data_IF_657664271699
#
_entry.id   IF_657664271699
#
_cell.length_a   1.000
_cell.length_b   1.000
_cell.length_c   1.000
_cell.angle_alpha   90.00
_cell.angle_beta   90.00
_cell.angle_gamma   90.00
#
_symmetry.space_group_name_H-M   'P 1'
#
loop_
_entity.id
_entity.type
_entity.pdbx_description
1 polymer ?
#
# COMPACT_ATOMS: atom_id res chain seq x y z
N UNK A 1 -17.65 -76.09 -40.37
CA UNK A 1 -19.11 -76.86 -40.97
C UNK A 1 -19.74 -75.63 -41.36
N UNK A 2 -20.16 -75.14 -42.52
CA UNK A 2 -21.14 -74.29 -43.34
C UNK A 2 -20.33 -73.16 -43.42
N UNK A 3 -20.42 -72.77 -44.55
CA UNK A 3 -20.17 -71.32 -45.61
C UNK A 3 -21.32 -71.07 -45.52
N UNK A 4 -21.18 -69.25 -46.03
CA UNK A 4 -21.96 -68.67 -47.05
C UNK A 4 -23.15 -67.34 -45.84
N UNK A 5 -22.73 -66.18 -46.43
CA UNK A 5 -22.68 -65.46 -47.69
C UNK A 5 -22.63 -64.00 -48.07
N UNK A 6 -22.14 -63.08 -48.56
CA UNK A 6 -22.19 -61.71 -48.78
C UNK A 6 -23.40 -61.86 -49.93
N UNK A 7 -23.81 -60.55 -50.58
CA UNK A 7 -23.02 -59.21 -50.43
C UNK A 7 -23.89 -58.36 -50.74
N UNK A 8 -23.49 -56.51 -50.86
CA UNK A 8 -23.92 -55.72 -51.38
C UNK A 8 -25.18 -55.52 -52.27
N UNK A 9 -26.10 -54.39 -51.83
CA UNK A 9 -26.59 -53.14 -53.14
C UNK A 9 -26.21 -51.73 -52.77
N UNK A 10 -26.21 -51.30 -53.30
CA UNK A 10 -26.04 -49.49 -53.96
C UNK A 10 -26.79 -49.55 -55.03
N UNK A 11 -27.29 -48.42 -55.52
CA UNK A 11 -27.11 -47.37 -55.17
C UNK A 11 -28.57 -46.30 -55.43
N UNK A 12 -29.01 -45.15 -54.72
CA UNK A 12 -29.18 -44.19 -55.58
C UNK A 12 -28.81 -42.97 -55.59
N UNK A 13 -28.40 -42.00 -56.61
CA UNK A 13 -27.84 -40.51 -56.28
C UNK A 13 -29.02 -40.21 -56.68
N UNK A 14 -29.49 -39.14 -55.65
CA UNK A 14 -29.71 -37.11 -56.46
C UNK A 14 -28.64 -36.58 -56.08
N UNK A 15 -27.86 -35.60 -56.54
CA UNK A 15 -27.35 -34.70 -56.92
C UNK A 15 -27.36 -33.60 -56.37
N UNK A 16 -26.87 -32.60 -55.53
CA UNK A 16 -26.61 -31.18 -55.48
C UNK A 16 -27.79 -30.50 -54.75
N UNK A 17 -27.82 -30.42 -53.76
CA UNK A 17 -27.77 -28.76 -52.94
C UNK A 17 -26.69 -28.31 -52.28
N UNK A 18 -26.17 -27.10 -53.22
CA UNK A 18 -24.72 -26.89 -52.67
C UNK A 18 -25.80 -25.34 -52.06
N UNK A 19 -25.55 -25.22 -50.75
CA UNK A 19 -26.18 -23.97 -49.85
C UNK A 19 -26.14 -24.28 -48.25
N UNK A 20 -24.72 -22.83 -48.20
CA UNK A 20 -24.65 -22.59 -46.65
C UNK A 20 -23.10 -22.78 -46.43
N UNK A 21 -22.76 -21.95 -45.55
CA UNK A 21 -21.60 -22.27 -44.78
C UNK A 21 -22.55 -22.42 -43.67
N UNK A 22 -21.73 -23.56 -42.66
CA UNK A 22 -21.96 -23.40 -41.49
C UNK A 22 -21.85 -22.63 -40.49
N UNK A 23 -22.34 -22.05 -40.28
CA UNK A 23 -22.90 -20.76 -38.96
C UNK A 23 -21.77 -21.43 -37.66
N UNK A 24 -20.63 -20.26 -37.82
CA UNK A 24 -19.83 -20.69 -36.74
C UNK A 24 -20.73 -19.77 -35.18
N UNK A 25 -21.76 -20.88 -34.76
CA UNK A 25 -22.28 -20.43 -33.60
C UNK A 25 -21.50 -21.35 -32.38
N UNK A 26 -20.58 -20.90 -31.44
CA UNK A 26 -19.81 -21.71 -30.03
C UNK A 26 -19.50 -20.04 -29.37
N UNK A 27 -21.06 -19.54 -29.33
CA UNK A 27 -20.73 -18.87 -28.25
C UNK A 27 -21.42 -19.15 -27.63
N UNK A 28 -20.72 -19.29 -25.87
CA UNK A 28 -21.15 -19.05 -24.72
C UNK A 28 -22.24 -17.93 -23.92
N UNK A 29 -23.18 -17.07 -25.11
CA UNK A 29 -23.86 -15.69 -24.78
C UNK A 29 -22.87 -14.98 -24.47
N UNK A 30 -21.77 -14.45 -24.06
CA UNK A 30 -21.38 -13.71 -23.22
C UNK A 30 -21.12 -12.54 -24.23
N UNK A 31 -21.58 -11.19 -24.27
CA UNK A 31 -21.98 -9.88 -24.46
C UNK A 31 -21.03 -9.08 -24.03
N UNK A 32 -19.49 -8.11 -24.10
CA UNK A 32 -19.37 -6.79 -23.68
C UNK A 32 -19.86 -5.55 -24.26
N UNK A 33 -19.94 -4.76 -23.12
CA UNK A 33 -20.75 -3.53 -23.49
C UNK A 33 -20.20 -3.09 -22.67
N UNK A 34 -19.83 -1.32 -22.46
CA UNK A 34 -19.89 -0.22 -21.63
C UNK A 34 -19.28 -0.73 -20.25
N UNK A 35 -18.18 -1.89 -20.74
CA UNK A 35 -17.25 -1.72 -18.90
C UNK A 35 -18.33 -3.14 -18.48
N UNK A 36 -19.16 -3.94 -18.93
CA UNK A 36 -19.68 -4.71 -18.47
C UNK A 36 -19.84 -6.11 -19.22
N UNK A 37 -19.51 -7.31 -18.80
CA UNK A 37 -19.70 -8.50 -19.33
C UNK A 37 -21.06 -9.21 -18.93
N UNK A 38 -21.84 -9.44 -20.01
CA UNK A 38 -23.13 -10.65 -19.30
C UNK A 38 -22.96 -11.15 -20.10
N UNK A 39 -23.66 -13.03 -19.70
CA UNK A 39 -24.01 -14.03 -20.41
C UNK A 39 -24.22 -14.88 -18.71
N UNK A 40 -24.96 -16.14 -19.31
CA UNK A 40 -25.20 -17.08 -18.57
C UNK A 40 -25.39 -17.04 -16.86
N UNK A 41 -26.21 -16.08 -16.99
CA UNK A 41 -27.16 -15.68 -15.69
C UNK A 41 -26.05 -14.53 -14.77
N UNK A 42 -24.56 -14.76 -15.53
CA UNK A 42 -24.00 -13.73 -15.07
C UNK A 42 -23.58 -12.27 -15.73
N UNK A 43 -22.96 -11.15 -14.62
CA UNK A 43 -23.03 -9.53 -14.83
C UNK A 43 -21.38 -9.63 -14.35
N UNK A 44 -20.60 -9.12 -14.90
CA UNK A 44 -19.26 -8.74 -14.17
C UNK A 44 -19.00 -7.46 -15.18
N UNK A 45 -18.21 -6.64 -14.01
CA UNK A 45 -18.35 -5.20 -13.87
C UNK A 45 -16.39 -5.09 -13.90
N UNK A 46 -16.28 -4.45 -14.98
CA UNK A 46 -14.37 -4.39 -15.38
C UNK A 46 -13.83 -3.71 -14.56
N UNK A 47 -14.83 -2.90 -13.25
CA UNK A 47 -14.19 -2.86 -11.76
C UNK A 47 -13.88 -4.16 -10.84
N UNK A 48 -14.74 -5.29 -11.15
CA UNK A 48 -14.45 -6.58 -10.27
C UNK A 48 -13.32 -7.58 -10.95
N UNK A 49 -13.07 -7.28 -11.72
CA UNK A 49 -12.48 -8.13 -12.89
C UNK A 49 -10.18 -7.85 -12.62
N UNK A 50 -10.17 -9.27 -11.88
CA UNK A 50 -8.79 -8.65 -11.60
C UNK A 50 -7.86 -9.33 -13.19
N UNK A 51 -8.00 -10.69 -13.58
CA UNK A 51 -7.42 -10.83 -15.07
C UNK A 51 -8.45 -12.42 -15.88
N UNK A 52 -7.83 -12.49 -16.80
CA UNK A 52 -8.45 -13.79 -17.55
C UNK A 52 -7.57 -14.36 -17.81
N UNK A 53 -7.18 -15.90 -17.73
CA UNK A 53 -6.13 -16.56 -18.06
C UNK A 53 -7.03 -17.84 -19.35
N UNK A 54 -5.93 -17.81 -20.22
CA UNK A 54 -6.61 -18.96 -20.95
C UNK A 54 -5.71 -20.90 -20.54
N UNK A 55 -7.00 -21.31 -20.14
CA UNK A 55 -5.81 -22.69 -19.63
C UNK A 55 -6.18 -23.47 -21.34
N UNK A 56 -4.77 -24.19 -21.58
CA UNK A 56 -4.96 -25.18 -22.85
C UNK A 56 -4.88 -26.61 -21.99
N UNK A 57 -5.46 -27.34 -22.73
CA UNK A 57 -6.87 -27.48 -23.61
C UNK A 57 -7.63 -28.44 -22.88
N UNK A 58 -8.65 -28.16 -22.05
CA UNK A 58 -10.08 -28.40 -21.77
C UNK A 58 -11.14 -28.12 -22.33
N UNK A 59 -12.32 -28.70 -22.00
CA UNK A 59 -13.63 -28.08 -22.43
C UNK A 59 -13.83 -26.07 -22.30
N UNK A 60 -13.23 -25.61 -21.14
CA UNK A 60 -13.24 -24.24 -21.30
C UNK A 60 -11.89 -23.64 -21.51
N UNK A 61 -11.83 -22.03 -22.49
CA UNK A 61 -10.68 -21.90 -23.09
C UNK A 61 -10.14 -21.00 -22.21
N UNK A 62 -11.24 -20.36 -21.44
CA UNK A 62 -10.94 -19.22 -20.26
C UNK A 62 -11.20 -19.29 -19.12
N UNK A 63 -10.57 -18.80 -18.25
CA UNK A 63 -11.26 -18.59 -16.75
C UNK A 63 -11.32 -17.16 -16.17
N UNK A 64 -12.11 -16.44 -16.08
CA UNK A 64 -12.22 -15.07 -15.57
C UNK A 64 -12.43 -14.91 -14.62
N UNK A 65 -10.97 -14.40 -13.39
CA UNK A 65 -10.65 -14.39 -11.94
C UNK A 65 -11.75 -12.86 -11.49
N UNK A 66 -12.63 -12.77 -11.26
CA UNK A 66 -12.85 -11.13 -10.06
C UNK A 66 -13.13 -11.35 -8.79
N UNK A 67 -13.06 -10.72 -8.43
CA UNK A 67 -13.24 -10.24 -6.55
C UNK A 67 -14.49 -9.37 -6.98
N UNK A 68 -15.72 -9.47 -6.54
CA UNK A 68 -17.00 -8.75 -6.75
C UNK A 68 -16.96 -7.86 -5.38
N UNK A 69 -17.68 -6.88 -4.95
CA UNK A 69 -17.63 -6.17 -3.47
C UNK A 69 -18.53 -7.37 -2.48
N UNK A 70 -18.34 -7.11 -1.04
CA UNK A 70 -18.94 -7.66 -0.62
C UNK A 70 -20.76 -7.39 -0.39
N UNK A 71 -21.25 -9.02 -0.56
CA UNK A 71 -22.22 -8.89 -0.18
C UNK A 71 -23.10 -8.36 0.88
N UNK A 72 -24.33 -7.30 0.89
CA UNK A 72 -24.39 -6.97 1.75
C UNK A 72 -25.55 -7.94 2.64
N UNK A 73 -25.33 -9.04 2.92
CA UNK A 73 -25.40 -10.44 3.38
C UNK A 73 -25.76 -9.46 4.96
N UNK A 74 -26.50 -9.80 5.76
CA UNK A 74 -26.82 -9.80 7.57
C UNK A 74 -25.64 -9.94 8.43
N UNK A 75 -25.58 -9.31 8.97
CA UNK A 75 -24.63 -9.13 9.93
C UNK A 75 -24.73 -11.03 10.76
N UNK A 76 -25.31 -11.80 10.89
CA UNK A 76 -25.88 -13.07 11.53
C UNK A 76 -24.63 -14.49 10.72
N UNK A 77 -24.22 -14.24 9.60
CA UNK A 77 -23.33 -14.92 9.04
C UNK A 77 -21.69 -14.82 8.49
N UNK A 78 -21.17 -15.51 9.15
CA UNK A 78 -19.78 -15.17 9.24
C UNK A 78 -19.06 -15.78 7.75
N UNK A 79 -19.60 -15.05 6.32
CA UNK A 79 -19.20 -15.37 5.32
C UNK A 79 -17.51 -14.43 4.78
N UNK A 80 -17.27 -14.90 4.45
CA UNK A 80 -15.13 -14.60 4.51
C UNK A 80 -15.54 -13.33 4.14
N UNK A 81 -14.79 -12.20 4.44
CA UNK A 81 -14.18 -10.86 3.57
C UNK A 81 -13.71 -10.89 2.75
N UNK A 82 -13.43 -11.89 2.20
CA UNK A 82 -13.25 -11.07 0.76
C UNK A 82 -13.42 -13.44 -0.59
N UNK A 83 -14.11 -12.93 -1.64
CA UNK A 83 -14.41 -14.04 -2.26
C UNK A 83 -14.05 -14.08 -3.47
N UNK A 84 -12.81 -14.67 -3.84
CA UNK A 84 -12.84 -14.96 -5.42
C UNK A 84 -13.56 -15.62 -6.24
N UNK A 85 -14.49 -15.16 -7.16
CA UNK A 85 -15.34 -15.65 -8.37
C UNK A 85 -14.23 -16.37 -9.49
N UNK A 86 -15.15 -17.14 -9.61
CA UNK A 86 -14.27 -17.93 -11.06
C UNK A 86 -15.58 -18.28 -11.91
N UNK A 87 -15.29 -17.51 -12.82
CA UNK A 87 -16.39 -18.11 -14.09
C UNK A 87 -15.61 -18.69 -15.41
N UNK A 88 -15.86 -19.51 -16.18
CA UNK A 88 -15.31 -19.75 -17.33
C UNK A 88 -16.28 -20.31 -18.09
N UNK A 89 -15.26 -20.00 -19.48
CA UNK A 89 -16.16 -19.23 -20.47
C UNK A 89 -14.87 -20.47 -22.07
N UNK A 90 -15.46 -20.43 -23.02
CA UNK A 90 -15.06 -21.34 -24.31
C UNK A 90 -14.53 -20.08 -24.94
N UNK A 91 -15.43 -19.40 -25.37
CA UNK A 91 -15.50 -17.97 -26.04
C UNK A 91 -15.75 -16.65 -25.04
N UNK A 92 -14.92 -15.68 -25.51
CA UNK A 92 -14.99 -14.27 -24.88
C UNK A 92 -14.81 -13.00 -26.04
N UNK A 93 -15.97 -12.03 -26.45
CA UNK A 93 -15.37 -10.90 -27.01
C UNK A 93 -14.21 -10.63 -27.13
N UNK A 94 -13.95 -10.30 -27.73
CA UNK A 94 -12.17 -9.93 -28.85
C UNK A 94 -11.83 -8.70 -27.68
N UNK A 95 -12.86 -7.43 -27.75
CA UNK A 95 -12.54 -6.12 -27.15
C UNK A 95 -12.44 -6.64 -25.49
N UNK A 96 -12.91 -7.23 -24.46
CA UNK A 96 -12.98 -8.00 -23.67
C UNK A 96 -11.55 -8.62 -23.59
N UNK A 97 -10.78 -9.53 -23.78
CA UNK A 97 -9.68 -10.12 -24.09
C UNK A 97 -9.19 -9.55 -24.21
N UNK A 98 -8.94 -8.49 -25.02
CA UNK A 98 -7.49 -7.43 -25.16
C UNK A 98 -7.26 -6.41 -23.97
N UNK A 99 -8.72 -6.15 -23.08
CA UNK A 99 -8.02 -5.40 -21.84
C UNK A 99 -8.00 -6.56 -20.87
N UNK A 100 -8.78 -7.85 -20.27
CA UNK A 100 -8.35 -8.25 -19.14
C UNK A 100 -7.58 -9.58 -19.47
N UNK A 101 -7.08 -9.74 -20.70
CA UNK A 101 -6.69 -11.38 -20.92
C UNK A 101 -5.23 -10.78 -20.25
N UNK A 102 -4.68 -11.91 -19.56
CA UNK A 102 -2.95 -12.25 -18.65
C UNK A 102 -2.39 -12.28 -19.86
N UNK A 103 -1.48 -11.15 -20.03
CA UNK A 103 -0.44 -11.18 -21.26
C UNK A 103 0.98 -12.08 -20.93
N UNK A 104 1.13 -12.70 -19.87
CA UNK A 104 2.51 -13.60 -19.40
C UNK A 104 2.83 -12.44 -18.07
N UNK A 105 3.47 -13.26 -17.17
CA UNK A 105 3.92 -12.62 -16.23
C UNK A 105 5.06 -11.35 -16.34
N UNK A 106 5.04 -10.20 -16.18
CA UNK A 106 5.74 -9.14 -16.00
C UNK A 106 7.53 -9.26 -15.55
N UNK A 107 8.11 -8.95 -15.76
CA UNK A 107 9.66 -9.13 -15.53
C UNK A 107 10.47 -9.37 -14.09
N UNK A 108 9.58 -8.64 -13.26
CA UNK A 108 9.83 -8.46 -11.60
C UNK A 108 9.37 -10.08 -11.13
N UNK A 109 8.03 -10.95 -11.88
CA UNK A 109 7.36 -12.21 -11.36
C UNK A 109 8.44 -13.33 -12.22
N UNK A 110 9.06 -12.95 -12.92
CA UNK A 110 9.87 -14.03 -13.52
C UNK A 110 10.88 -14.82 -12.70
N UNK A 111 10.80 -16.24 -14.06
CA UNK A 111 11.74 -17.56 -12.92
C UNK A 111 13.05 -17.22 -12.36
N UNK A 112 13.84 -16.04 -12.60
CA UNK A 112 14.88 -15.60 -12.27
C UNK A 112 14.70 -15.05 -11.09
N UNK A 113 13.55 -14.58 -10.48
CA UNK A 113 13.25 -13.29 -9.25
C UNK A 113 13.20 -14.22 -7.99
N UNK A 114 14.26 -14.12 -7.18
CA UNK A 114 13.82 -14.77 -5.65
C UNK A 114 11.87 -13.70 -5.40
N UNK A 115 11.18 -14.80 -4.91
CA UNK A 115 9.57 -14.19 -4.72
C UNK A 115 9.34 -14.07 -3.72
N UNK A 116 9.34 -13.71 -2.45
CA UNK A 116 8.81 -14.02 -1.38
C UNK A 116 7.18 -13.41 -0.74
N UNK A 117 6.67 -14.30 -0.30
CA UNK A 117 5.22 -13.51 -0.03
C UNK A 117 5.37 -13.28 1.49
N UNK A 118 5.10 -11.80 2.25
CA UNK A 118 5.57 -12.14 3.49
C UNK A 118 3.94 -11.29 4.11
N UNK A 119 3.55 -11.82 5.03
CA UNK A 119 2.08 -12.31 5.28
C UNK A 119 2.09 -11.48 6.89
N UNK A 120 1.93 -10.09 6.64
CA UNK A 120 1.77 -9.48 8.05
C UNK A 120 -0.11 -10.11 9.08
N UNK A 121 0.58 -11.01 9.92
CA UNK A 121 -0.63 -11.37 10.56
C UNK A 121 -1.54 -10.70 11.10
N UNK A 122 -0.92 -10.04 12.07
CA UNK A 122 -2.08 -9.42 13.05
C UNK A 122 -2.06 -7.88 12.84
N UNK A 123 -1.59 -7.29 11.67
CA UNK A 123 -1.37 -5.22 11.72
C UNK A 123 -2.40 -5.30 10.89
N UNK A 124 -2.63 -4.09 10.94
CA UNK A 124 -4.02 -3.16 10.16
C UNK A 124 -5.17 -3.86 10.54
N UNK A 125 -5.61 -4.36 9.53
CA UNK A 125 -7.04 -5.08 9.55
C UNK A 125 -6.84 -6.78 10.11
N UNK A 126 -6.00 -7.50 10.05
CA UNK A 126 -6.21 -8.70 10.65
C UNK A 126 -6.51 -9.84 9.02
N UNK A 127 -6.74 -9.38 8.02
CA UNK A 127 -7.33 -9.85 7.13
C UNK A 127 -5.98 -10.33 5.85
N UNK A 128 -5.15 -10.08 6.05
CA UNK A 128 -3.74 -10.56 5.52
C UNK A 128 -3.43 -12.08 5.32
N UNK A 129 -4.04 -13.16 6.30
CA UNK A 129 -3.87 -14.25 6.24
C UNK A 129 -4.89 -14.62 5.41
N UNK A 130 -6.41 -14.53 5.45
CA UNK A 130 -7.37 -14.92 4.45
C UNK A 130 -7.22 -14.38 3.19
N UNK A 131 -6.64 -13.21 3.16
CA UNK A 131 -6.63 -12.71 1.44
C UNK A 131 -5.63 -13.39 1.04
N UNK A 132 -4.72 -13.79 1.66
CA UNK A 132 -3.70 -14.31 0.85
C UNK A 132 -4.35 -16.27 0.37
N UNK A 133 -4.80 -16.92 0.97
CA UNK A 133 -5.50 -18.28 0.92
C UNK A 133 -6.88 -17.97 0.50
N UNK A 134 -7.57 -16.93 0.24
CA UNK A 134 -8.78 -16.97 -0.08
C UNK A 134 -8.68 -15.83 -1.94
N UNK A 135 -7.58 -15.03 -1.50
CA UNK A 135 -8.02 -14.38 -2.76
C UNK A 135 -6.27 -14.19 -3.78
N UNK A 136 -5.32 -13.93 -3.35
CA UNK A 136 -4.07 -14.21 -4.05
C UNK A 136 -3.30 -15.22 -4.31
N UNK A 137 -3.75 -16.36 -3.67
CA UNK A 137 -3.32 -17.81 -3.94
C UNK A 137 -3.78 -18.14 -5.16
N UNK A 138 -5.25 -18.52 -5.14
CA UNK A 138 -6.02 -18.66 -6.66
C UNK A 138 -5.10 -17.19 -7.98
N UNK A 139 -5.36 -16.61 -7.82
CA UNK A 139 -4.50 -15.78 -8.75
C UNK A 139 -3.44 -15.99 -9.08
N UNK A 140 -2.53 -16.11 -8.05
CA UNK A 140 -0.77 -16.93 -8.18
C UNK A 140 -1.29 -18.33 -9.39
N UNK A 141 -2.13 -19.02 -8.78
CA UNK A 141 -2.28 -20.51 -9.38
C UNK A 141 -2.70 -19.94 -11.28
N UNK A 142 -3.37 -19.35 -11.24
CA UNK A 142 -3.97 -19.32 -12.46
C UNK A 142 -3.31 -18.50 -13.32
N UNK A 143 -2.06 -17.75 -12.74
CA UNK A 143 -0.99 -17.43 -13.64
C UNK A 143 0.03 -18.24 -13.73
N UNK A 144 0.19 -19.68 -13.15
CA UNK A 144 1.21 -20.29 -13.43
C UNK A 144 2.33 -20.09 -12.49
N UNK A 145 1.91 -19.78 -10.93
CA UNK A 145 3.42 -18.86 -10.18
C UNK A 145 2.35 -20.34 -8.99
N UNK A 146 2.84 -21.32 -8.21
CA UNK A 146 2.75 -22.22 -7.68
C UNK A 146 4.39 -22.46 -6.70
N UNK A 147 3.53 -23.20 -5.36
CA UNK A 147 4.64 -23.44 -4.48
C UNK A 147 5.64 -24.40 -5.71
N UNK A 148 7.16 -24.98 -5.83
CA UNK A 148 7.94 -23.77 -4.45
C UNK A 148 8.61 -22.79 -5.16
N UNK A 149 7.50 -21.76 -6.74
CA UNK A 149 8.32 -20.86 -7.27
C UNK A 149 8.26 -19.83 -6.30
N UNK A 150 7.40 -19.76 -5.19
CA UNK A 150 7.51 -18.31 -4.03
C UNK A 150 7.43 -19.12 -2.84
N UNK A 151 8.18 -18.80 -1.96
CA UNK A 151 8.28 -18.78 -0.62
C UNK A 151 7.03 -18.00 0.26
N UNK A 152 6.34 -18.59 1.08
CA UNK A 152 4.97 -18.18 2.53
C UNK A 152 6.05 -17.72 3.30
N UNK A 153 6.02 -16.43 4.02
CA UNK A 153 6.35 -16.06 5.50
C UNK A 153 5.10 -14.89 6.59
N UNK A 154 5.22 -15.89 7.31
CA UNK A 154 3.89 -15.62 8.14
C UNK A 154 4.30 -14.86 9.28
N UNK A 155 4.24 -12.98 9.84
CA UNK A 155 4.90 -12.86 10.55
C UNK A 155 4.67 -13.32 11.70
N UNK A 156 5.14 -13.48 13.53
CA UNK A 156 5.06 -13.79 14.74
C UNK A 156 5.06 -12.77 15.22
N UNK A 157 6.17 -11.88 15.16
CA UNK A 157 6.18 -10.27 15.76
C UNK A 157 6.08 -8.90 15.22
N UNK A 158 6.08 -8.05 15.55
CA UNK A 158 5.67 -6.32 14.90
C UNK A 158 7.93 -6.10 14.16
N UNK A 159 8.66 -7.28 14.76
CA UNK A 159 9.79 -7.09 14.20
C UNK A 159 9.89 -8.12 13.24
N UNK A 160 9.39 -8.90 12.48
CA UNK A 160 9.65 -10.31 11.52
C UNK A 160 9.80 -9.63 10.25
N UNK A 161 8.91 -8.63 9.92
CA UNK A 161 9.02 -7.98 8.03
C UNK A 161 10.67 -7.71 8.53
N UNK A 162 11.07 -6.81 9.45
CA UNK A 162 12.57 -6.22 9.43
C UNK A 162 13.51 -7.11 9.69
N UNK A 163 13.25 -8.36 10.58
CA UNK A 163 14.52 -9.21 10.69
C UNK A 163 14.53 -9.67 9.55
N UNK A 164 13.36 -9.90 8.52
CA UNK A 164 13.38 -10.47 7.88
C UNK A 164 14.51 -9.78 6.45
N UNK A 165 14.04 -8.80 5.96
CA UNK A 165 14.57 -7.74 5.31
C UNK A 165 16.14 -7.36 5.96
N UNK A 166 16.29 -7.46 6.87
CA UNK A 166 18.09 -7.64 7.37
C UNK A 166 19.21 -8.66 6.82
N UNK A 167 18.26 -9.49 7.01
CA UNK A 167 18.69 -10.64 6.77
C UNK A 167 18.88 -11.61 5.50
N UNK A 168 17.76 -12.01 5.14
CA UNK A 168 17.35 -12.83 3.78
C UNK A 168 17.63 -11.72 2.44
N UNK A 169 17.01 -10.67 2.72
CA UNK A 169 16.55 -9.52 2.08
C UNK A 169 18.00 -8.62 1.47
N UNK A 170 18.36 -8.35 2.54
CA UNK A 170 19.46 -7.35 2.77
C UNK A 170 21.02 -8.51 1.88
N UNK A 171 21.11 -9.61 2.21
CA UNK A 171 21.56 -10.68 1.81
C UNK A 171 21.61 -10.99 -0.04
N UNK A 172 20.54 -11.31 -0.41
CA UNK A 172 20.20 -11.18 -1.61
C UNK A 172 20.34 -10.18 -2.58
N UNK A 173 20.15 -9.32 -1.84
CA UNK A 173 20.28 -7.41 -2.60
C UNK A 173 22.31 -8.11 -3.07
N UNK A 174 22.63 -7.98 -1.51
CA UNK A 174 23.90 -7.72 -2.01
C UNK A 174 24.97 -8.78 -2.72
N UNK A 175 24.18 -10.14 -3.08
CA UNK A 175 25.11 -10.93 -3.63
C UNK A 175 24.26 -10.27 -5.35
N UNK A 176 23.49 -9.40 -6.00
CA UNK A 176 23.07 -9.07 -7.53
C UNK A 176 21.85 -9.91 -7.23
N UNK A 177 21.10 -10.39 -6.24
CA UNK A 177 19.99 -11.26 -6.63
C UNK A 177 18.81 -10.30 -6.99
N UNK A 178 18.12 -10.41 -7.98
CA UNK A 178 16.74 -10.22 -8.31
C UNK A 178 15.77 -10.92 -7.90
N UNK A 179 15.12 -9.83 -6.53
CA UNK A 179 14.09 -10.29 -5.45
C UNK A 179 12.86 -9.28 -5.68
N UNK A 180 11.68 -9.60 -5.69
CA UNK A 180 10.51 -9.10 -5.79
C UNK A 180 9.60 -9.87 -4.49
N UNK A 181 9.02 -8.74 -3.52
CA UNK A 181 8.40 -8.82 -2.22
C UNK A 181 7.00 -8.73 -2.15
N UNK A 182 6.18 -9.84 -2.14
CA UNK A 182 4.46 -9.41 -2.51
C UNK A 182 4.42 -8.89 -0.82
N UNK A 183 3.88 -7.90 -0.64
CA UNK A 183 3.69 -7.51 0.79
C UNK A 183 2.17 -7.39 1.19
N UNK A 184 1.95 -7.92 1.65
CA UNK A 184 0.34 -8.31 2.65
C UNK A 184 0.67 -7.73 4.00
N UNK A 185 0.39 -6.46 3.98
CA UNK A 185 0.91 -5.18 4.81
C UNK A 185 0.25 -3.93 4.88
N UNK A 186 0.56 -2.75 5.75
CA UNK A 186 0.04 -1.47 5.39
C UNK A 186 1.59 -1.11 4.62
N UNK A 187 1.71 0.28 5.15
CA UNK A 187 2.93 1.43 5.04
C UNK A 187 3.85 0.94 5.93
N UNK A 188 3.14 0.59 7.45
CA UNK A 188 4.68 -0.07 8.49
C UNK A 188 5.63 -1.12 7.58
N UNK A 189 4.92 -2.27 6.47
CA UNK A 189 5.65 -2.91 6.28
C UNK A 189 6.43 -2.56 5.48
N UNK A 190 6.63 -1.35 4.81
CA UNK A 190 7.77 -1.61 3.94
C UNK A 190 8.82 -0.68 4.27
N UNK A 191 8.22 0.30 5.67
CA UNK A 191 9.14 1.02 6.37
C UNK A 191 10.27 -0.09 6.98
N UNK A 192 9.62 -0.97 7.29
CA UNK A 192 10.20 -2.56 8.06
C UNK A 192 11.71 -2.86 6.87
N UNK A 193 11.30 -2.99 6.11
CA UNK A 193 12.00 -3.16 4.86
C UNK A 193 13.35 -2.44 4.39
N UNK A 194 12.09 -1.29 4.50
CA UNK A 194 13.53 0.27 4.09
C UNK A 194 14.42 0.48 5.03
N UNK A 195 14.25 -0.15 6.39
CA UNK A 195 14.95 0.62 7.55
C UNK A 195 15.99 -1.29 8.10
N UNK A 196 15.46 -2.05 7.13
CA UNK A 196 15.99 -3.55 7.39
C UNK A 196 17.14 -3.45 6.57
N UNK A 197 16.88 -3.06 5.48
CA UNK A 197 18.21 -3.09 4.64
C UNK A 197 19.13 -1.80 4.32
N UNK A 198 18.76 -0.68 5.52
CA UNK A 198 19.58 0.06 5.29
C UNK A 198 20.29 0.14 7.37
N UNK A 199 19.89 -0.41 8.49
CA UNK A 199 20.09 -0.03 9.59
C UNK A 199 21.36 -1.17 9.71
N UNK A 200 22.05 -1.92 9.01
CA UNK A 200 23.46 -2.71 9.55
C UNK A 200 24.02 -2.99 8.49
N UNK A 201 23.89 -2.57 6.97
CA UNK A 201 24.54 -3.31 5.94
C UNK A 201 24.78 -2.36 5.30
N UNK A 202 26.56 -2.42 4.70
CA UNK A 202 26.86 -1.75 4.00
C UNK A 202 26.77 -2.43 2.62
N UNK A 203 26.00 -1.36 1.40
CA UNK A 203 25.66 -2.22 0.14
C UNK A 203 26.70 -2.49 -0.42
N UNK A 204 26.82 -3.59 -0.56
CA UNK A 204 28.05 -4.03 -2.04
C UNK A 204 27.86 -3.22 -3.08
N UNK A 205 29.38 -3.02 -4.29
CA UNK A 205 28.91 -2.84 -5.67
C UNK A 205 28.10 -3.51 -6.54
N UNK A 206 27.52 -4.97 -5.96
CA UNK A 206 26.98 -5.73 -6.89
C UNK A 206 25.46 -5.61 -6.00
N UNK A 207 24.70 -4.65 -5.27
CA UNK A 207 23.92 -4.62 -4.68
C UNK A 207 22.64 -3.85 -5.81
N UNK A 208 21.47 -4.99 -6.19
CA UNK A 208 20.22 -5.12 -6.37
C UNK A 208 19.00 -4.68 -5.34
N UNK A 209 18.49 -3.28 -5.89
CA UNK A 209 17.23 -2.77 -4.82
C UNK A 209 16.10 -3.96 -5.10
N UNK A 210 15.93 -4.34 -4.11
CA UNK A 210 14.54 -5.56 -4.06
C UNK A 210 13.06 -4.72 -4.99
N UNK A 211 12.50 -5.05 -5.20
CA UNK A 211 10.88 -4.76 -6.00
C UNK A 211 10.21 -5.26 -4.96
N UNK A 212 8.96 -4.33 -4.89
CA UNK A 212 7.63 -4.21 -3.19
C UNK A 212 6.53 -4.51 -4.22
N UNK A 213 5.56 -4.98 -3.87
CA UNK A 213 4.16 -4.84 -4.31
C UNK A 213 3.55 -5.05 -3.42
N UNK A 214 2.98 -4.30 -2.90
CA UNK A 214 1.92 -3.48 -1.42
C UNK A 214 0.87 -4.30 -2.15
N UNK A 215 0.12 -5.40 -1.07
CA UNK A 215 -1.17 -5.70 -1.35
C UNK A 215 -1.73 -5.08 -0.08
N UNK A 216 -2.63 -3.97 -0.40
CA UNK A 216 -2.93 -2.74 0.65
C UNK A 216 -3.77 -2.92 2.00
N UNK A 217 -3.31 -3.88 2.87
CA UNK A 217 -3.84 -4.16 4.10
C UNK A 217 -4.06 -3.63 5.24
N UNK A 218 -3.64 -2.43 5.35
CA UNK A 218 -3.33 -1.44 6.59
C UNK A 218 -4.43 -0.19 6.68
N UNK A 219 -4.35 0.29 7.67
CA UNK A 219 -5.66 0.90 8.27
C UNK A 219 -5.50 2.05 7.14
N UNK A 220 -3.91 2.93 6.98
CA UNK A 220 -3.85 4.11 6.05
C UNK A 220 -3.88 3.90 4.76
N UNK A 221 -2.59 3.03 4.31
CA UNK A 221 -2.02 2.83 3.07
C UNK A 221 -1.86 3.96 2.41
N UNK A 222 -1.43 5.48 2.95
CA UNK A 222 -1.09 6.00 2.51
C UNK A 222 0.08 5.94 0.88
N UNK A 223 1.00 5.14 1.07
CA UNK A 223 1.65 4.92 -0.29
C UNK A 223 0.68 4.28 -1.05
N UNK A 224 0.06 3.24 -1.23
CA UNK A 224 -0.99 3.00 -1.94
C UNK A 224 -2.18 4.22 -2.58
N UNK A 225 -2.55 4.66 -1.62
CA UNK A 225 -3.41 5.66 -2.19
C UNK A 225 -2.72 7.21 -3.15
N UNK A 226 -1.10 7.32 -2.90
CA UNK A 226 -0.07 7.82 -3.90
C UNK A 226 0.23 7.73 -4.88
N UNK A 227 0.60 6.12 -4.87
CA UNK A 227 0.81 5.85 -6.12
C UNK A 227 0.51 4.88 -7.05
N UNK A 228 -1.03 4.89 -6.80
CA UNK A 228 -1.71 4.46 -7.65
C UNK A 228 -3.12 5.40 -8.22
N UNK A 229 -3.16 5.12 -9.80
CA UNK A 229 -3.63 6.02 -10.54
C UNK A 229 -5.13 6.18 -10.03
N UNK A 230 -5.70 7.06 -9.01
CA UNK A 230 -7.40 7.05 -8.79
C UNK A 230 -8.28 6.72 -10.07
N UNK A 231 -8.64 5.79 -9.52
CA UNK A 231 -9.20 4.42 -9.90
C UNK A 231 -11.00 5.35 -9.04
N UNK A 232 -12.30 5.30 -10.30
CA UNK A 232 -13.36 5.03 -9.70
C UNK A 232 -13.83 3.69 -9.02
N UNK A 233 -12.72 3.29 -9.31
CA UNK A 233 -13.07 1.41 -8.73
C UNK A 233 -13.29 1.79 -7.50
N UNK A 234 -14.22 0.88 -6.81
CA UNK A 234 -14.81 0.87 -5.43
C UNK A 234 -13.42 0.12 -4.37
N UNK A 235 -13.00 -0.91 -5.38
CA UNK A 235 -11.54 -2.04 -4.33
C UNK A 235 -10.46 -1.53 -4.55
N UNK A 236 -9.47 -0.98 -3.49
CA UNK A 236 -8.04 -1.24 -3.65
C UNK A 236 -7.46 -2.38 -4.08
N UNK A 237 -8.31 -3.38 -3.52
CA UNK A 237 -7.06 -5.11 -3.44
C UNK A 237 -7.76 -5.26 -5.26
N UNK A 238 -8.85 -5.01 -5.72
CA UNK A 238 -8.52 -5.47 -6.81
C UNK A 238 -7.73 -4.69 -7.89
N UNK A 239 -7.53 -3.20 -7.75
CA UNK A 239 -6.42 -2.31 -7.97
C UNK A 239 -5.20 -3.22 -7.94
N UNK A 240 -4.54 -3.39 -6.82
CA UNK A 240 -3.42 -4.36 -6.07
C UNK A 240 -3.12 -4.99 -6.66
N UNK A 241 -3.83 -6.27 -7.31
CA UNK A 241 -4.06 -7.24 -7.69
C UNK A 241 -3.90 -7.30 -9.48
N UNK A 242 -4.28 -6.09 -10.29
CA UNK A 242 -4.19 -5.66 -11.44
C UNK A 242 -2.61 -5.43 -11.72
N UNK A 243 -1.94 -4.30 -10.38
CA UNK A 243 -0.80 -3.83 -10.18
C UNK A 243 0.58 -5.11 -10.44
N UNK A 244 0.05 -6.17 -9.76
CA UNK A 244 0.99 -7.09 -9.22
C UNK A 244 0.97 -7.49 -11.25
N UNK A 245 0.02 -8.05 -11.23
CA UNK A 245 0.25 -8.21 -12.85
C UNK A 245 0.44 -7.50 -14.08
N UNK A 246 0.23 -6.11 -13.92
CA UNK A 246 0.79 -5.12 -14.75
C UNK A 246 1.60 -4.00 -14.71
N UNK A 247 2.12 -3.91 -13.55
CA UNK A 247 2.45 -2.57 -12.85
C UNK A 247 3.48 -2.52 -13.44
N UNK A 248 4.63 -1.69 -13.03
CA UNK A 248 6.06 -1.16 -13.21
C UNK A 248 6.68 -0.56 -12.04
N UNK A 249 7.47 -1.61 -11.72
CA UNK A 249 8.71 -1.32 -11.03
C UNK A 249 9.53 0.07 -10.72
N UNK A 250 9.27 0.83 -9.88
CA UNK A 250 10.15 2.41 -9.98
C UNK A 250 11.05 2.41 -8.40
N UNK A 251 12.02 3.20 -8.77
CA UNK A 251 12.88 3.36 -7.34
C UNK A 251 11.59 4.31 -6.17
N UNK A 252 12.07 3.50 -5.02
CA UNK A 252 10.95 4.25 -4.19
C UNK A 252 11.77 5.37 -3.44
N UNK A 253 11.62 6.98 -3.67
CA UNK A 253 11.92 7.70 -2.36
C UNK A 253 11.82 7.80 -1.18
N UNK A 254 12.90 7.82 -0.70
CA UNK A 254 12.73 7.72 1.27
C UNK A 254 13.53 9.42 1.71
N UNK A 255 13.30 9.65 2.75
CA UNK A 255 14.12 10.21 3.29
C UNK A 255 14.83 9.99 4.96
N UNK A 256 15.59 9.98 5.52
CA UNK A 256 15.65 9.91 7.35
C UNK A 256 15.68 11.21 7.91
N UNK A 257 15.26 10.39 9.07
CA UNK A 257 15.53 10.96 10.32
C UNK A 257 16.04 10.89 11.45
N UNK A 258 17.34 11.64 11.88
CA UNK A 258 18.21 11.45 12.78
C UNK A 258 17.76 12.26 13.89
N UNK A 259 18.21 12.07 15.34
CA UNK A 259 17.78 12.09 15.91
C UNK A 259 18.95 12.90 17.59
N UNK A 260 18.68 13.38 18.41
CA UNK A 260 19.88 13.86 19.24
C UNK A 260 19.68 12.26 20.24
N UNK A 261 21.06 12.12 20.62
CA UNK A 261 21.22 10.50 21.86
C UNK A 261 20.41 10.68 22.78
N UNK A 262 19.94 9.62 23.49
CA UNK A 262 19.24 9.52 24.25
C UNK A 262 17.41 9.35 23.73
N UNK A 263 17.21 9.52 22.71
CA UNK A 263 16.10 9.34 22.02
C UNK A 263 15.42 7.61 21.69
N UNK A 264 13.90 7.55 22.43
CA UNK A 264 13.75 5.79 22.07
C UNK A 264 12.62 6.01 21.40
N UNK A 265 12.58 4.55 20.54
CA UNK A 265 11.13 4.24 20.17
C UNK A 265 10.34 3.92 21.16
N UNK A 266 9.29 4.42 20.78
CA UNK A 266 8.19 4.19 21.57
C UNK A 266 7.20 2.82 20.97
N UNK A 267 7.08 1.53 22.04
CA UNK A 267 6.23 0.57 21.62
C UNK A 267 5.55 0.23 22.56
N UNK A 268 4.35 -0.50 22.29
CA UNK A 268 3.65 -1.18 23.18
C UNK A 268 2.65 0.14 24.16
N UNK A 269 1.62 0.55 23.90
CA UNK A 269 1.54 1.64 23.95
C UNK A 269 2.41 3.35 24.87
N UNK A 270 3.85 2.57 24.14
CA UNK A 270 4.49 4.43 25.14
C UNK A 270 5.17 3.60 26.14
N UNK A 271 4.48 1.89 26.54
CA UNK A 271 5.14 1.50 27.87
C UNK A 271 6.83 0.84 27.38
N UNK A 272 6.77 0.65 26.75
CA UNK A 272 8.21 0.03 25.87
C UNK A 272 8.92 0.69 25.10
N UNK A 273 10.50 1.66 25.78
CA UNK A 273 11.65 2.36 24.78
C UNK A 273 12.40 1.66 24.64
N UNK A 274 12.60 1.86 23.55
CA UNK A 274 14.24 1.36 22.79
C UNK A 274 14.70 2.01 22.48
N UNK A 275 16.18 2.18 22.42
CA UNK A 275 17.58 2.71 21.61
C UNK A 275 16.83 2.95 20.59
N UNK A 276 16.97 3.67 19.55
CA UNK A 276 16.83 3.81 18.39
C UNK A 276 18.47 3.82 17.59
N UNK A 277 18.85 2.33 16.58
CA UNK A 277 19.79 2.35 16.18
C UNK A 277 20.25 3.16 15.55
N UNK A 278 21.65 3.36 15.85
CA UNK A 278 22.59 4.63 15.03
C UNK A 278 21.61 6.20 15.51
N UNK A 279 21.06 6.20 16.05
CA UNK A 279 20.13 7.44 16.71
C UNK A 279 19.22 7.87 15.03
N UNK A 280 19.13 6.92 13.88
CA UNK A 280 18.01 7.06 12.78
C UNK A 280 17.43 6.13 12.58
N UNK A 281 15.96 7.00 11.80
CA UNK A 281 15.66 6.06 11.17
C UNK A 281 15.13 6.48 9.90
N UNK A 282 14.72 5.57 8.93
CA UNK A 282 14.51 6.20 7.34
C UNK A 282 12.29 6.01 6.98
N UNK A 283 12.18 6.71 6.43
CA UNK A 283 10.63 6.81 5.83
C UNK A 283 10.49 6.94 4.79
N UNK A 284 9.21 6.89 4.22
CA UNK A 284 8.30 6.88 2.80
C UNK A 284 7.32 7.41 2.49
N UNK A 285 7.15 8.03 3.99
CA UNK A 285 6.22 8.64 3.73
C UNK A 285 5.76 10.26 4.94
N UNK A 286 5.96 10.06 6.13
CA UNK A 286 5.66 11.20 6.67
C UNK A 286 6.36 11.34 8.20
N UNK A 287 7.39 12.33 8.61
CA UNK A 287 7.68 12.87 9.72
C UNK A 287 7.51 14.80 10.57
N UNK A 288 6.80 14.21 11.25
CA UNK A 288 5.97 15.32 12.23
C UNK A 288 6.39 15.84 13.40
N UNK A 289 5.63 16.15 13.66
CA UNK A 289 5.73 16.64 15.15
C UNK A 289 4.38 17.83 15.37
N UNK A 290 4.32 17.52 16.51
CA UNK A 290 2.81 18.60 17.15
C UNK A 290 1.61 17.56 17.42
N UNK A 291 0.22 18.12 16.82
CA UNK A 291 -1.03 17.50 16.96
C UNK A 291 -0.88 15.65 16.33
N UNK A 292 -0.28 16.05 15.02
CA UNK A 292 -0.26 14.79 14.44
C UNK A 292 0.62 13.50 15.13
N UNK A 293 1.71 13.83 15.99
CA UNK A 293 2.36 12.56 15.97
C UNK A 293 2.07 12.49 17.72
N UNK A 294 1.38 13.39 18.08
CA UNK A 294 0.45 12.85 19.89
C UNK A 294 -0.82 12.38 19.01
N UNK A 295 -1.35 12.59 18.30
CA UNK A 295 -2.73 11.99 17.95
C UNK A 295 -2.55 10.08 17.55
N UNK A 296 -1.17 10.35 16.48
CA UNK A 296 -0.73 8.79 16.03
C UNK A 296 -0.35 8.17 17.22
N UNK A 297 0.24 8.37 18.27
CA UNK A 297 0.83 7.74 19.88
C UNK A 297 -0.75 7.74 20.42
N UNK A 298 -1.23 8.61 21.03
CA UNK A 298 -1.99 8.35 21.68
C UNK A 298 -3.70 7.37 21.48
N UNK A 299 -3.58 7.36 19.74
CA UNK A 299 -4.49 6.79 19.23
C UNK A 299 -4.18 5.15 19.06
N UNK A 300 -2.64 4.61 19.48
CA UNK A 300 -2.12 3.80 19.29
C UNK A 300 -2.25 2.73 20.39
N UNK A 301 -3.26 2.39 20.86
CA UNK A 301 -4.06 1.83 22.58
C UNK A 301 -4.56 0.89 22.26
N UNK A 302 -4.82 0.08 22.73
CA UNK A 302 -5.64 -1.61 23.00
C UNK A 302 -7.04 -1.29 23.30
N UNK A 303 -7.47 -0.18 23.48
CA UNK A 303 -8.46 0.81 23.87
C UNK A 303 -9.19 1.39 22.55
N UNK A 304 -8.06 1.85 22.03
CA UNK A 304 -8.32 2.83 20.77
C UNK A 304 -8.16 2.31 19.46
N UNK A 305 -7.75 1.28 19.10
CA UNK A 305 -7.33 -0.10 18.45
C UNK A 305 -8.32 -0.70 17.80
N UNK A 306 -9.22 -0.62 18.65
CA UNK A 306 -10.95 -1.72 18.68
C UNK A 306 -11.78 -1.01 17.73
N UNK A 307 -11.52 0.83 17.68
CA UNK A 307 -12.10 1.29 16.80
C UNK A 307 -11.98 1.80 15.19
N UNK A 308 -10.54 0.93 14.86
CA UNK A 308 -10.35 0.99 13.65
C UNK A 308 -9.50 2.38 13.32
N UNK A 309 -10.54 3.05 11.76
CA UNK A 309 -9.82 4.44 11.44
C UNK A 309 -10.34 5.40 12.75
N UNK A 310 -11.58 4.96 13.06
CA UNK A 310 -12.31 6.25 13.91
C UNK A 310 -11.35 6.54 14.99
N UNK A 311 -10.87 5.75 15.59
CA UNK A 311 -9.75 6.39 16.90
C UNK A 311 -9.18 7.42 16.96
N UNK A 312 -8.99 7.80 15.76
CA UNK A 312 -7.59 9.10 15.19
C UNK A 312 -8.57 10.66 15.55
N UNK A 313 -10.17 10.19 15.07
CA UNK A 313 -10.94 11.57 15.72
C UNK A 313 -11.22 11.73 16.77
N UNK A 314 -11.70 9.94 17.58
CA UNK A 314 -11.80 10.51 18.48
C UNK A 314 -10.82 11.16 19.50
N UNK A 315 -9.38 10.75 19.24
CA UNK A 315 -8.53 11.37 20.10
C UNK A 315 -8.11 12.90 19.67
N UNK A 316 -8.59 13.35 18.71
CA UNK A 316 -8.23 14.96 17.87
C UNK A 316 -9.03 15.46 18.60
N UNK A 317 -10.45 14.83 19.21
CA UNK A 317 -11.43 15.93 19.62
C UNK A 317 -10.79 15.98 21.25
N UNK A 318 -10.11 15.16 22.24
CA UNK A 318 -9.52 15.10 23.78
C UNK A 318 -8.48 16.05 23.25
N UNK A 319 -7.44 16.09 22.21
CA UNK A 319 -6.37 16.89 22.14
C UNK A 319 -6.83 18.39 21.79
N UNK A 320 -7.70 18.56 21.23
CA UNK A 320 -8.23 20.02 20.41
C UNK A 320 -8.95 20.69 20.99
N UNK A 321 -9.69 19.71 22.32
CA UNK A 321 -10.98 20.43 23.47
C UNK A 321 -10.55 19.62 24.35
N UNK A 322 -9.40 20.04 25.38
CA UNK A 322 -8.99 19.24 27.01
C UNK A 322 -10.18 19.90 27.74
N UNK A 323 -10.02 19.32 28.94
CA UNK A 323 -10.73 19.68 29.77
C UNK A 323 -10.12 20.93 30.69
N UNK A 324 -9.07 20.88 30.53
CA UNK A 324 -8.00 22.00 30.86
C UNK A 324 -8.32 23.63 30.03
N UNK A 325 -9.57 23.43 29.37
CA UNK A 325 -9.61 24.49 28.45
C UNK A 325 -8.76 24.73 26.84
N UNK A 326 -7.45 25.02 26.67
CA UNK A 326 -6.89 25.11 25.65
C UNK A 326 -6.29 24.03 24.96
N UNK A 327 -6.09 23.52 24.15
CA UNK A 327 -5.38 23.12 23.08
C UNK A 327 -3.74 23.08 23.92
N UNK A 328 -3.05 22.13 23.67
CA UNK A 328 -1.58 22.08 23.75
C UNK A 328 -0.81 22.75 22.67
N UNK A 329 0.19 23.93 23.24
CA UNK A 329 1.25 25.18 22.14
C UNK A 329 2.43 23.74 22.31
N UNK A 330 3.00 23.40 20.73
CA UNK A 330 4.16 23.09 21.41
C UNK A 330 5.13 23.71 20.91
N UNK A 331 5.72 23.25 22.11
CA UNK A 331 7.27 24.58 21.78
C UNK A 331 8.63 24.03 21.10
N UNK A 332 9.05 23.87 20.23
CA UNK A 332 9.99 24.38 19.31
C UNK A 332 10.73 25.12 18.34
N UNK A 333 12.13 25.56 18.16
CA UNK A 333 12.58 26.06 17.27
C UNK A 333 12.80 24.80 16.21
N UNK A 334 12.02 25.62 15.03
CA UNK A 334 12.23 24.56 13.69
C UNK A 334 13.15 25.68 12.47
N UNK A 335 13.99 24.92 11.99
CA UNK A 335 15.09 25.08 11.07
C UNK A 335 14.71 24.63 9.74
N UNK A 336 14.11 25.18 8.43
CA UNK A 336 13.78 24.77 7.36
C UNK A 336 15.15 24.64 6.57
N UNK A 337 15.33 23.89 5.80
CA UNK A 337 16.16 23.51 4.73
C UNK A 337 16.00 23.93 3.00
N UNK A 338 16.13 24.73 2.25
CA UNK A 338 15.98 24.56 1.13
C UNK A 338 16.89 25.28 0.29
N UNK A 339 17.11 24.53 -0.83
CA UNK A 339 17.86 24.64 -2.11
C UNK A 339 20.05 24.74 -0.78
N UNK A 340 19.77 23.85 -0.20
CA UNK A 340 20.93 24.18 0.68
C UNK A 340 20.84 25.25 1.98
N UNK A 341 20.13 26.04 1.93
CA UNK A 341 19.92 27.24 2.92
C UNK A 341 19.00 27.04 3.93
N UNK A 342 19.71 27.54 5.34
CA UNK A 342 18.66 26.75 6.29
C UNK A 342 18.00 28.64 6.60
N UNK A 343 16.30 28.19 6.92
CA UNK A 343 16.06 29.53 7.33
C UNK A 343 15.22 28.86 8.58
N UNK A 344 15.51 29.71 9.68
CA UNK A 344 15.01 29.57 11.07
C UNK A 344 13.56 29.97 11.01
N UNK A 345 12.12 29.27 11.60
CA UNK A 345 11.26 29.95 11.97
C UNK A 345 11.25 30.76 13.01
N UNK A 346 10.43 32.13 12.68
CA UNK A 346 10.85 33.43 14.00
C UNK A 346 9.72 33.05 15.30
N UNK A 347 8.67 31.91 14.51
CA UNK A 347 7.63 31.39 15.95
C UNK A 347 8.41 30.21 16.95
N UNK A 348 7.84 30.48 17.82
CA UNK A 348 7.99 28.88 18.79
C UNK A 348 7.29 28.04 19.15
N UNK A 349 6.03 28.77 18.87
CA UNK A 349 4.76 27.78 19.76
C UNK A 349 4.12 27.40 17.96
N UNK A 350 3.91 25.95 18.07
CA UNK A 350 3.38 25.45 16.79
C UNK A 350 2.18 24.47 16.90
N UNK A 351 1.27 24.45 16.14
CA UNK A 351 0.37 23.43 16.63
C UNK A 351 0.35 21.84 15.66
N UNK A 352 1.20 21.91 14.00
CA UNK A 352 1.11 20.98 13.63
C UNK A 352 2.27 21.36 12.69
N UNK A 353 3.78 20.64 12.67
CA UNK A 353 4.66 20.36 11.51
C UNK A 353 4.42 18.92 10.91
N UNK A 354 4.27 18.63 9.41
CA UNK A 354 4.35 17.62 8.94
C UNK A 354 5.15 17.59 7.59
N UNK A 355 6.02 17.20 7.36
CA UNK A 355 6.73 16.76 6.36
C UNK A 355 6.55 15.18 5.43
N UNK A 356 6.05 15.28 3.99
CA UNK A 356 5.62 13.99 3.64
C UNK A 356 6.42 14.08 2.39
N UNK A 357 6.17 12.65 1.81
CA UNK A 357 6.51 12.68 0.07
C UNK A 357 5.48 11.85 -0.50
N UNK A 358 4.01 11.57 0.15
CA UNK A 358 2.94 11.52 0.04
C UNK A 358 2.11 12.26 -0.35
N UNK A 359 0.81 12.19 -1.51
CA UNK A 359 -0.22 12.90 -1.28
C UNK A 359 -0.96 12.97 -0.19
N UNK A 360 -1.66 11.85 0.02
CA UNK A 360 -2.72 11.32 0.92
C UNK A 360 -1.95 10.46 2.00
N UNK A 361 -2.76 10.49 3.36
CA UNK A 361 -2.27 9.63 4.69
C UNK A 361 -3.52 8.54 4.58
N UNK A 362 -4.55 9.19 4.00
CA UNK A 362 -5.61 7.60 3.99
C UNK A 362 -6.70 8.55 2.65
N UNK A 363 -7.45 7.61 1.98
CA UNK A 363 -7.95 7.51 0.64
C UNK A 363 -8.49 8.90 0.64
N UNK A 364 -9.34 9.37 1.72
CA UNK A 364 -9.98 10.86 1.26
C UNK A 364 -8.98 12.43 2.04
N UNK A 365 -8.17 11.79 2.56
CA UNK A 365 -7.28 13.14 3.65
C UNK A 365 -6.00 13.31 2.96
N UNK A 366 -6.03 14.27 1.70
CA UNK A 366 -5.54 14.94 0.57
C UNK A 366 -4.24 16.34 1.78
N UNK A 367 -3.32 15.97 2.20
CA UNK A 367 -2.53 16.84 3.36
C UNK A 367 -1.43 17.03 2.45
N UNK A 368 -0.97 16.71 1.12
CA UNK A 368 -0.32 17.57 0.65
C UNK A 368 -0.71 17.20 -1.15
N UNK A 369 -1.44 18.34 -1.57
CA UNK A 369 -2.26 18.00 -2.90
C UNK A 369 -1.07 18.12 -3.81
N UNK A 370 -0.06 18.99 -4.22
CA UNK A 370 1.35 19.28 -4.61
C UNK A 370 1.97 18.03 -5.34
N UNK A 371 1.88 16.75 -3.91
CA UNK A 371 2.85 15.72 -4.30
C UNK A 371 2.29 15.30 -5.40
N UNK A 372 3.41 14.53 -5.99
CA UNK A 372 3.24 13.75 -7.14
C UNK A 372 4.01 12.18 -6.89
N UNK A 373 3.24 11.27 -7.83
CA UNK A 373 4.00 9.94 -7.19
C UNK A 373 5.54 9.80 -8.05
N UNK A 374 6.32 9.67 -6.67
CA UNK A 374 7.66 9.05 -6.81
C UNK A 374 8.32 10.39 -7.14
N UNK A 375 7.92 11.60 -6.70
CA UNK A 375 8.81 13.00 -7.66
C UNK A 375 10.13 13.28 -7.05
N UNK A 376 10.38 12.14 -5.27
CA UNK A 376 11.64 12.82 -4.80
C UNK A 376 11.16 14.31 -4.10
N UNK A 377 10.01 15.11 -3.69
CA UNK A 377 10.17 16.43 -3.07
C UNK A 377 9.27 16.37 -1.83
N UNK A 378 10.46 16.69 -0.86
CA UNK A 378 9.33 16.60 0.18
C UNK A 378 8.95 17.55 0.69
N UNK A 379 7.66 17.54 1.00
CA UNK A 379 6.62 19.10 1.12
C UNK A 379 6.40 19.10 2.63
N UNK A 380 6.32 20.10 3.00
CA UNK A 380 6.34 20.28 4.80
C UNK A 380 5.08 21.35 4.41
N UNK A 381 3.63 20.79 5.22
CA UNK A 381 2.63 21.85 6.16
C UNK A 381 3.11 21.94 7.61
N UNK A 382 2.96 23.26 7.85
CA UNK A 382 2.81 23.77 9.09
C UNK A 382 2.60 25.16 9.95
N UNK A 383 1.52 25.11 11.05
CA UNK A 383 0.94 26.55 11.34
C UNK A 383 1.33 26.35 12.97
N UNK A 384 1.48 27.64 13.21
CA UNK A 384 1.36 28.43 14.64
C UNK A 384 0.62 27.77 15.68
N UNK A 385 0.99 27.90 16.97
CA UNK A 385 -0.33 27.44 17.61
C UNK A 385 -2.03 28.02 17.47
N UNK A 386 -3.23 27.63 17.35
CA UNK A 386 -4.28 27.56 16.87
C UNK A 386 -5.04 27.20 18.00
N UNK A 387 -6.46 28.10 18.45
CA UNK A 387 -7.80 26.76 18.92
C UNK A 387 -8.34 25.86 18.35
N UNK A 388 -9.01 25.00 19.09
CA UNK A 388 -9.46 23.57 18.50
C UNK A 388 -10.19 23.77 17.61
N UNK A 389 -11.08 24.99 17.89
CA UNK A 389 -11.80 25.15 16.30
C UNK A 389 -10.79 25.50 15.19
N UNK A 390 -10.14 26.62 15.46
CA UNK A 390 -9.25 27.04 14.52
C UNK A 390 -8.29 25.56 13.78
N UNK A 391 -8.09 24.64 14.13
CA UNK A 391 -7.88 23.46 13.71
C UNK A 391 -8.26 22.58 13.07
N UNK A 392 -9.29 22.66 13.95
CA UNK A 392 -10.26 21.30 13.20
C UNK A 392 -10.90 22.09 11.58
N UNK A 393 -10.94 23.38 11.58
CA UNK A 393 -11.27 24.26 10.26
C UNK A 393 -10.60 23.96 9.30
N UNK A 394 -9.37 24.13 9.72
CA UNK A 394 -8.07 23.96 8.85
C UNK A 394 -8.10 22.50 8.71
N UNK A 395 -8.02 21.79 9.00
CA UNK A 395 -7.61 20.41 9.28
C UNK A 395 -8.74 19.63 8.68
N UNK A 396 -9.93 20.03 8.31
CA UNK A 396 -11.03 19.91 7.57
C UNK A 396 -10.80 20.29 6.07
N UNK A 397 -10.02 20.95 5.87
CA UNK A 397 -9.57 21.19 4.62
C UNK A 397 -9.07 20.47 3.58
N UNK A 398 -7.98 19.39 4.83
CA UNK A 398 -7.80 18.27 4.15
C UNK A 398 -8.50 17.33 3.46
N UNK A 399 -9.50 17.08 3.86
CA UNK A 399 -10.56 15.98 3.20
C UNK A 399 -11.60 16.47 2.38
N UNK A 400 -10.92 18.03 2.48
CA UNK A 400 -11.90 19.03 0.51
C UNK A 400 -11.08 18.97 -0.37
N UNK A 401 -10.21 18.02 -1.04
CA UNK A 401 -9.02 18.09 -1.51
C UNK A 401 -8.09 18.70 -1.16
N UNK A 402 -7.71 18.78 -0.31
CA UNK A 402 -6.43 19.89 0.53
C UNK A 402 -6.53 21.25 0.68
N UNK A 403 -7.71 21.67 0.56
CA UNK A 403 -7.72 22.89 0.79
C UNK A 403 -7.21 23.56 1.80
N UNK A 404 -6.66 22.92 3.12
CA UNK A 404 -6.44 23.48 4.21
C UNK A 404 -4.88 24.27 3.99
N UNK A 405 -4.03 23.84 2.94
CA UNK A 405 -3.33 24.54 2.30
C UNK A 405 -3.54 26.19 1.89
N UNK A 406 -4.70 26.64 1.44
CA UNK A 406 -5.02 27.86 1.06
C UNK A 406 -5.43 28.85 2.34
N UNK A 407 -6.05 28.07 3.10
CA UNK A 407 -5.90 29.41 4.80
C UNK A 407 -4.37 30.02 4.46
N UNK A 408 -4.58 31.45 5.13
CA UNK A 408 -3.70 32.16 5.08
C UNK A 408 -2.67 32.07 6.94
N UNK A 409 -3.09 31.20 7.69
CA UNK A 409 -2.39 30.45 8.91
C UNK A 409 -1.83 29.43 8.61
N UNK A 410 -1.12 28.51 7.18
CA UNK A 410 -1.11 27.59 7.10
C UNK A 410 0.42 27.79 5.87
N UNK A 411 1.08 27.27 6.13
CA UNK A 411 2.18 27.35 5.28
C UNK A 411 2.63 25.77 4.60
N UNK A 412 3.00 25.96 3.39
CA UNK A 412 2.74 25.15 2.64
C UNK A 412 4.44 24.79 1.49
N UNK A 413 5.04 24.15 1.27
CA UNK A 413 6.32 24.65 0.54
C UNK A 413 7.30 23.18 0.15
N UNK A 414 7.87 23.16 -0.60
CA UNK A 414 8.70 22.52 -0.66
C UNK A 414 10.12 22.20 -0.20
N UNK A 415 10.46 21.16 0.66
CA UNK A 415 11.54 21.48 1.35
C UNK A 415 13.19 20.37 0.99
N UNK A 416 14.39 20.57 1.28
CA UNK A 416 15.47 19.42 1.55
C UNK A 416 15.61 19.07 2.77
N UNK A 417 15.02 19.40 3.64
CA UNK A 417 14.62 18.89 4.83
C UNK A 417 14.34 20.20 5.89
N UNK A 418 14.43 19.10 7.00
CA UNK A 418 13.95 20.44 8.42
C UNK A 418 14.67 19.93 9.85
N UNK A 419 14.83 20.88 10.51
CA UNK A 419 15.19 20.59 11.88
C UNK A 419 14.43 20.74 12.56
N UNK A 420 13.76 19.82 14.01
CA UNK A 420 13.20 20.69 15.06
C UNK A 420 13.88 20.27 16.31
N UNK A 421 14.21 21.60 17.26
CA UNK A 421 15.33 21.81 18.36
C UNK A 421 13.73 21.50 19.50
N UNK A 422 13.60 20.93 20.36
CA UNK A 422 12.38 20.87 21.33
C UNK A 422 12.84 21.60 22.59
N UNK A 423 11.91 22.29 22.75
CA UNK A 423 11.88 23.33 23.92
C UNK A 423 10.85 22.88 24.96
N UNK A 424 9.97 21.37 25.03
CA UNK A 424 9.32 21.27 26.05
C UNK A 424 10.47 20.88 27.65
N UNK A 425 10.09 20.97 28.59
CA UNK A 425 10.57 20.63 29.62
C UNK A 425 9.42 19.58 30.66
N UNK A 426 10.51 18.59 31.45
CA UNK A 426 9.52 17.75 32.06
C UNK A 426 10.12 16.14 31.60
N UNK A 427 9.77 15.31 32.68
CA UNK A 427 10.21 14.41 32.61
C UNK A 427 9.29 13.33 31.71
N UNK A 428 8.21 13.91 31.63
CA UNK A 428 7.33 12.62 30.26
C UNK A 428 7.84 13.59 29.08
N UNK A 429 7.56 12.16 27.66
CA UNK A 429 7.82 12.57 26.72
C UNK A 429 6.76 12.85 25.85
N UNK A 430 5.73 12.94 26.42
CA UNK A 430 4.29 13.86 26.09
C UNK A 430 4.33 14.29 24.61
N UNK A 431 5.09 15.52 24.95
CA UNK A 431 4.74 16.64 23.54
C UNK A 431 6.09 16.72 23.17
N UNK A 432 7.24 15.71 23.11
CA UNK A 432 8.81 15.73 23.00
C UNK A 432 8.06 14.15 21.92
N UNK A 433 7.52 14.00 21.75
CA UNK A 433 7.32 13.27 20.57
C UNK A 433 6.73 13.46 19.14
N UNK A 434 7.73 13.01 18.67
CA UNK A 434 7.58 12.66 16.42
C UNK A 434 7.48 11.25 16.25
N UNK A 435 6.75 11.59 15.11
CA UNK A 435 6.83 10.56 13.93
C UNK A 435 6.68 10.24 12.95
N UNK A 436 7.72 9.00 12.46
CA UNK A 436 8.30 9.06 11.26
C UNK A 436 7.60 7.57 10.53
N UNK A 437 6.78 7.92 10.13
CA UNK A 437 5.56 6.51 9.01
C UNK A 437 5.11 5.79 10.01
N UNK A 438 4.26 6.53 11.33
CA UNK A 438 3.84 5.96 12.45
C UNK A 438 4.69 5.31 13.54
N UNK A 439 6.05 5.75 13.26
CA UNK A 439 6.76 5.12 14.50
C UNK A 439 7.18 6.02 15.64
N UNK A 440 6.84 5.90 16.63
CA UNK A 440 6.68 7.39 17.65
C UNK A 440 7.99 7.00 18.50
N UNK A 441 8.65 8.18 18.28
CA UNK A 441 10.03 8.35 18.77
C UNK A 441 9.65 9.31 19.82
N UNK A 442 10.34 9.01 21.49
CA UNK A 442 10.25 10.05 22.13
C UNK A 442 11.84 10.48 22.55
N UNK A 443 11.65 11.70 22.49
CA UNK A 443 13.18 12.69 22.71
C UNK A 443 13.40 13.26 24.13
N UNK A 444 14.53 13.16 24.09
CA UNK A 444 14.89 13.80 25.70
C UNK A 444 14.71 15.50 25.55
N UNK A 445 14.62 16.12 26.78
CA UNK A 445 14.87 17.59 27.13
C UNK A 445 15.57 17.84 26.36
N UNK A 446 15.58 19.31 25.62
CA UNK A 446 16.68 19.75 25.03
C UNK A 446 17.06 19.32 23.63
N UNK A 447 16.34 17.85 23.47
CA UNK A 447 17.06 17.73 21.77
C UNK A 447 16.42 17.72 20.21
N UNK A 448 16.85 16.74 19.49
CA UNK A 448 16.36 17.65 18.74
C UNK A 448 15.85 16.12 17.74
N UNK A 449 15.09 16.48 16.42
CA UNK A 449 14.67 15.74 15.57
C UNK A 449 15.81 16.46 13.93
N UNK A 450 16.24 16.02 12.83
CA UNK A 450 16.59 16.34 11.90
C UNK A 450 16.11 15.26 10.86
N UNK A 451 15.22 16.07 9.49
CA UNK A 451 15.52 15.18 8.16
C UNK A 451 15.82 15.85 7.17
N UNK A 452 15.91 14.82 6.51
CA UNK A 452 16.85 14.96 5.33
C UNK A 452 16.17 14.19 4.05
N UNK A 453 16.31 14.39 3.32
CA UNK A 453 15.56 13.74 1.49
C UNK A 453 16.83 12.85 1.32
N UNK A 454 16.59 11.42 0.81
CA UNK A 454 18.10 10.27 0.64
C UNK A 454 17.95 10.63 -0.78
N UNK A 455 18.43 11.44 -1.10
CA UNK A 455 18.93 11.79 -2.44
C UNK A 455 19.55 10.43 -3.64
N UNK A 456 19.14 9.83 -4.27
CA UNK A 456 20.27 8.58 -4.78
C UNK A 456 20.30 7.92 -3.66
N UNK A 457 19.64 7.83 -2.59
CA UNK A 457 19.89 6.39 -1.52
C UNK A 457 18.55 5.56 -1.65
N UNK A 458 17.84 5.41 -2.74
CA UNK A 458 16.57 4.64 -2.96
C UNK A 458 17.26 3.17 -2.70
N UNK A 459 16.95 2.40 -1.94
CA UNK A 459 16.96 0.97 -1.22
C UNK A 459 16.05 -0.13 -1.43
N UNK A 460 14.68 0.84 -2.30
CA UNK A 460 14.20 -0.46 -2.61
C UNK A 460 13.33 0.52 -3.53
N UNK A 461 12.74 -0.78 -5.03
CA UNK A 461 11.50 -0.18 -6.05
C UNK A 461 10.32 -0.66 -5.49
N UNK A 462 9.40 0.28 -6.09
CA UNK A 462 7.68 -0.48 -5.77
C UNK A 462 7.31 -0.81 -6.91
N UNK A 463 6.42 -1.05 -7.12
CA UNK A 463 5.33 -1.80 -8.39
C UNK A 463 4.35 -0.87 -8.39
N UNK A 464 3.95 0.13 -9.12
CA UNK A 464 2.75 0.65 -9.55
C UNK A 464 2.34 0.52 -10.95
N UNK A 465 1.09 1.14 -10.89
CA UNK A 465 0.45 1.06 -11.72
C UNK A 465 0.07 2.87 -12.50
N UNK A 466 1.51 3.50 -12.57
CA UNK A 466 1.25 5.07 -13.20
C UNK A 466 2.04 5.06 -14.72
#
# INVERSE_FOLDING_TARGET
>A
MATHQPPTSSPTTAQDEIANPINPNPNDGFTYNNGTLKGNEIEIKDEDIITVTSIQPSKHRYTILSLPPPSDTSPETKAPAFSIQTTHAKSLPDEFLKRHQFQGLPSYLGPDSYLPILISTVSGTGLAPSFFEEVLRPVLDAIGLSEPQYEVIRTESTESILQYAKGKLLRGANEGRSQTVILLSGDGGVVDIINGLLQDGDRSSTYVPPSLIQIPLGTGNALFHTLHKQSPRPSLYIQALRTLLTGTSKPLPTFSASFSPGSRLLTNEGQTATPIPNNKIHGAVVASYGLHSTLVADSDTVEYRKHGAKRFGLVAKDLLFPDSGAPHKYLASVTLVRNGKEEVLERKEHTYILATLVSNLEKTFTISPASRPLDGVLRIVHFGAKSGEQTMNIMKGAYEDGKHIESADVAYEAIDGFKISFQETGESWKWRRCCVDGLIVGVEEGGWMEVKMGKGEEVVRIVSDL
#
